data_IF_934420762147
#
_entry.id   IF_934420762147
#
_cell.length_a   1.000
_cell.length_b   1.000
_cell.length_c   1.000
_cell.angle_alpha   90.00
_cell.angle_beta   90.00
_cell.angle_gamma   90.00
#
_symmetry.space_group_name_H-M   'P 1'
#
loop_
_entity.id
_entity.type
_entity.pdbx_description
1 polymer ?
#
# COMPACT_ATOMS: atom_id res chain seq x y z
N UNK A 1 13.80 -22.20 5.24
CA UNK A 1 14.33 -21.33 3.85
C UNK A 1 13.32 -21.03 2.99
N UNK A 2 12.78 -22.01 2.56
CA UNK A 2 11.60 -21.44 1.54
C UNK A 2 10.57 -20.33 1.46
N UNK A 3 10.41 -20.44 2.53
CA UNK A 3 9.08 -19.50 3.43
C UNK A 3 10.04 -18.14 3.06
N UNK A 4 11.19 -17.77 3.90
CA UNK A 4 12.31 -16.94 3.72
C UNK A 4 12.46 -16.29 1.77
N UNK A 5 12.66 -17.12 1.21
CA UNK A 5 13.06 -17.04 0.09
C UNK A 5 11.28 -16.18 -0.74
N UNK A 6 10.35 -16.65 -0.31
CA UNK A 6 9.25 -16.28 -0.81
C UNK A 6 8.87 -14.67 -0.28
N UNK A 7 8.98 -14.44 0.92
CA UNK A 7 9.14 -13.07 1.27
C UNK A 7 10.04 -12.15 1.08
N UNK A 8 11.32 -13.28 0.80
CA UNK A 8 12.18 -11.89 -0.09
C UNK A 8 11.78 -11.19 -1.55
N UNK A 9 11.35 -12.60 -2.20
CA UNK A 9 11.22 -12.16 -3.31
C UNK A 9 9.77 -11.17 -4.04
N UNK A 10 8.42 -11.67 -3.09
CA UNK A 10 7.39 -10.74 -3.01
C UNK A 10 7.79 -9.29 -2.55
N UNK A 11 8.48 -9.41 -1.50
CA UNK A 11 9.38 -7.72 -0.83
C UNK A 11 10.28 -7.13 -1.71
N UNK A 12 10.93 -7.41 -2.66
CA UNK A 12 11.78 -7.12 -3.54
C UNK A 12 10.92 -6.57 -5.05
N UNK A 13 9.99 -7.17 -5.56
CA UNK A 13 9.35 -6.75 -6.37
C UNK A 13 8.44 -5.85 -5.71
N UNK A 14 7.77 -5.82 -4.73
CA UNK A 14 6.57 -4.68 -3.81
C UNK A 14 7.63 -3.61 -3.70
N UNK A 15 8.20 -3.39 -3.36
CA UNK A 15 9.58 -2.42 -2.96
C UNK A 15 9.85 -2.07 -4.04
N UNK A 16 10.36 -2.40 -5.52
CA UNK A 16 10.59 -1.78 -6.58
C UNK A 16 9.61 -1.26 -7.15
N UNK A 17 8.25 -1.80 -6.99
CA UNK A 17 7.19 -0.98 -7.46
C UNK A 17 6.72 -0.02 -6.96
N UNK A 18 7.01 -0.13 -5.84
CA UNK A 18 6.39 1.06 -4.66
C UNK A 18 6.94 2.25 -5.68
N UNK A 19 8.97 1.95 -5.58
CA UNK A 19 9.51 3.18 -6.11
C UNK A 19 9.53 3.68 -6.93
N UNK A 20 9.19 2.54 -8.20
CA UNK A 20 8.68 3.04 -9.44
C UNK A 20 7.55 3.87 -9.45
N UNK A 21 6.41 4.01 -8.46
CA UNK A 21 5.16 4.55 -9.02
C UNK A 21 5.40 5.65 -8.16
N UNK A 22 6.49 5.89 -7.07
CA UNK A 22 6.73 7.21 -6.63
C UNK A 22 7.45 8.17 -7.85
N UNK A 23 8.45 7.51 -8.51
CA UNK A 23 9.28 8.24 -9.43
C UNK A 23 8.84 8.49 -10.65
N UNK A 24 7.52 7.50 -10.99
CA UNK A 24 6.34 8.09 -12.23
C UNK A 24 5.37 9.13 -12.19
N UNK A 25 4.88 8.98 -10.42
CA UNK A 25 4.29 10.44 -10.25
C UNK A 25 4.49 11.19 -9.84
N UNK A 26 5.77 11.70 -9.74
CA UNK A 26 6.94 13.04 -9.53
C UNK A 26 6.83 13.80 -11.44
N UNK A 27 6.64 13.02 -11.98
CA UNK A 27 6.58 13.54 -13.62
C UNK A 27 5.39 13.88 -14.07
N UNK A 28 4.36 13.41 -12.88
CA UNK A 28 3.10 14.30 -13.43
C UNK A 28 2.95 15.08 -12.56
N UNK A 29 3.04 15.02 -11.19
CA UNK A 29 2.43 15.82 -10.09
C UNK A 29 3.52 16.44 -9.73
N UNK A 30 4.53 17.55 -10.06
CA UNK A 30 5.32 18.30 -10.05
C UNK A 30 5.58 18.92 -8.23
N UNK A 31 6.51 18.77 -7.18
CA UNK A 31 6.72 19.00 -6.17
C UNK A 31 5.52 19.36 -5.07
N UNK A 32 4.67 18.44 -5.24
CA UNK A 32 2.69 18.94 -4.50
C UNK A 32 3.14 18.58 -3.46
N UNK A 33 2.62 19.62 -2.64
CA UNK A 33 2.45 19.75 -0.70
C UNK A 33 1.62 18.48 -0.63
N UNK A 34 1.06 17.53 -1.19
CA UNK A 34 0.45 16.74 -1.20
C UNK A 34 0.76 15.02 -1.46
N UNK A 35 1.09 13.71 -0.71
CA UNK A 35 2.06 12.58 -0.86
C UNK A 35 0.58 11.59 -1.31
N UNK A 36 0.64 12.20 -3.17
CA UNK A 36 -0.18 11.41 -3.92
C UNK A 36 0.43 9.47 -4.28
N UNK A 37 1.54 9.61 -4.19
CA UNK A 37 2.46 8.54 -4.43
C UNK A 37 1.95 7.51 -3.38
N UNK A 38 2.33 7.90 -1.98
CA UNK A 38 2.38 7.02 -1.13
C UNK A 38 0.65 6.66 -0.44
N UNK A 39 -0.36 7.70 -0.68
CA UNK A 39 -1.67 7.53 -1.16
C UNK A 39 -2.07 6.30 -1.70
N UNK A 40 -1.80 6.24 -3.04
CA UNK A 40 -1.92 5.74 -4.04
C UNK A 40 -1.27 3.88 -3.79
N UNK A 41 -0.26 3.38 -3.79
CA UNK A 41 0.32 2.71 -3.66
C UNK A 41 -0.35 2.06 -2.01
N UNK A 42 -0.61 2.57 -0.90
CA UNK A 42 -1.41 2.11 0.07
C UNK A 42 -2.79 1.93 -0.17
N UNK A 43 -3.33 2.17 -0.86
CA UNK A 43 -5.09 2.20 -1.07
C UNK A 43 -5.30 1.25 -2.17
N UNK A 44 -4.08 1.13 -3.10
CA UNK A 44 -4.03 0.14 -4.30
C UNK A 44 -3.77 -1.41 -3.14
N UNK A 45 -2.47 -1.46 -2.53
CA UNK A 45 -2.56 -2.56 -1.59
C UNK A 45 -3.43 -2.83 -0.83
N UNK A 46 -4.14 -2.48 -0.04
CA UNK A 46 -5.61 -2.26 0.51
C UNK A 46 -6.34 -3.10 -0.58
N UNK A 47 -6.54 -2.77 -1.40
CA UNK A 47 -7.50 -3.36 -2.13
C UNK A 47 -6.82 -4.88 -2.71
N UNK A 48 -5.59 -4.96 -3.22
CA UNK A 48 -4.83 -6.18 -3.05
C UNK A 48 -5.28 -7.20 -1.91
N UNK A 49 -4.95 -6.73 -0.39
CA UNK A 49 -5.17 -7.32 0.82
C UNK A 49 -6.70 -7.88 0.77
N UNK A 50 -7.65 -7.06 0.33
CA UNK A 50 -8.73 -7.83 0.26
C UNK A 50 -9.12 -8.58 -0.14
N UNK A 51 -9.22 -8.81 -1.69
CA UNK A 51 -8.59 -9.88 -2.55
C UNK A 51 -7.88 -10.75 -2.43
N UNK A 52 -6.76 -10.76 -1.76
CA UNK A 52 -6.44 -12.19 -1.14
C UNK A 52 -6.21 -12.43 -0.37
N UNK A 53 -6.96 -11.90 0.71
CA UNK A 53 -7.62 -12.35 1.96
C UNK A 53 -9.15 -13.24 1.57
N UNK A 54 -10.08 -13.03 0.82
CA UNK A 54 -11.40 -12.96 0.01
C UNK A 54 -10.52 -14.60 -0.33
N UNK A 55 -9.61 -14.39 -1.45
CA UNK A 55 -8.84 -15.93 -1.68
C UNK A 55 -8.64 -16.90 -1.04
N UNK A 56 -8.20 -16.43 0.21
CA UNK A 56 -7.78 -17.69 1.01
C UNK A 56 -8.78 -18.03 1.88
N UNK A 57 -9.92 -17.22 2.23
CA UNK A 57 -11.04 -17.69 2.48
C UNK A 57 -11.78 -19.06 2.10
N UNK A 58 -11.99 -18.74 0.53
CA UNK A 58 -12.38 -19.91 -0.31
C UNK A 58 -11.10 -21.14 -0.58
N UNK A 59 -10.37 -21.18 0.01
CA UNK A 59 -8.92 -22.02 -0.32
C UNK A 59 -8.26 -21.53 -1.59
N UNK A 60 -8.71 -20.97 -2.15
CA UNK A 60 -8.31 -20.66 -3.57
C UNK A 60 -6.88 -19.74 -3.43
N UNK A 61 -5.41 -19.67 -2.43
CA UNK A 61 -4.35 -19.14 -2.03
C UNK A 61 -3.77 -20.42 -1.09
N UNK A 62 -2.03 -20.71 -1.90
CA UNK A 62 -1.36 -21.82 -0.55
C UNK A 62 -1.45 -20.84 0.54
N UNK A 63 -0.54 -21.06 1.25
CA UNK A 63 0.20 -21.04 2.19
C UNK A 63 1.75 -20.17 1.96
N UNK A 64 2.10 -20.85 0.46
CA UNK A 64 3.39 -19.98 0.32
C UNK A 64 3.39 -18.94 -0.64
N UNK A 65 2.35 -19.15 -1.38
CA UNK A 65 1.61 -17.17 -2.02
C UNK A 65 0.96 -16.50 -1.32
N UNK A 66 0.64 -16.82 -0.01
CA UNK A 66 0.11 -15.88 0.95
C UNK A 66 1.40 -14.92 1.73
N UNK A 67 2.22 -16.09 1.56
CA UNK A 67 4.06 -15.40 2.14
C UNK A 67 4.48 -14.89 1.14
N UNK A 68 4.72 -14.55 -0.13
CA UNK A 68 5.10 -14.49 -1.01
C UNK A 68 4.20 -12.81 -1.39
N UNK A 69 2.53 -12.80 -1.89
CA UNK A 69 1.73 -11.82 -1.82
C UNK A 69 1.34 -11.06 -0.92
N UNK A 70 1.25 -11.34 0.44
CA UNK A 70 0.46 -10.50 1.38
C UNK A 70 2.15 -10.22 2.09
N UNK A 71 2.68 -10.77 2.99
CA UNK A 71 3.85 -10.63 3.88
C UNK A 71 4.80 -9.93 3.41
N UNK A 72 5.51 -10.27 1.96
CA UNK A 72 6.37 -9.85 0.75
C UNK A 72 6.02 -8.59 0.24
N UNK A 73 4.87 -9.36 -0.88
CA UNK A 73 4.50 -8.03 -2.11
C UNK A 73 3.70 -6.79 -1.27
N UNK A 74 2.92 -7.07 -0.38
CA UNK A 74 1.83 -6.42 0.04
C UNK A 74 2.85 -5.53 0.81
N UNK A 75 3.36 -5.92 1.83
CA UNK A 75 4.23 -5.41 3.29
C UNK A 75 5.02 -4.65 3.03
N UNK A 76 5.92 -4.69 1.38
CA UNK A 76 6.90 -3.97 1.03
C UNK A 76 6.70 -2.58 -0.01
N UNK A 77 5.31 -2.90 -1.22
CA UNK A 77 4.57 -2.64 -1.84
C UNK A 77 3.90 -1.13 -0.85
N UNK A 78 3.26 -1.35 0.14
CA UNK A 78 2.56 -0.42 0.96
C UNK A 78 3.81 0.16 2.06
N UNK A 79 3.19 1.51 2.61
CA UNK A 79 4.28 1.62 3.75
C UNK A 79 3.48 2.80 4.46
N UNK A 80 3.51 2.35 5.74
CA UNK A 80 2.78 3.18 6.87
C UNK A 80 3.79 4.48 7.50
N UNK A 81 5.01 3.69 7.22
CA UNK A 81 6.27 4.91 7.90
C UNK A 81 6.15 6.06 7.04
N UNK A 82 6.90 5.77 5.82
CA UNK A 82 6.45 6.70 4.81
C UNK A 82 5.31 8.01 5.02
N UNK A 83 4.01 7.03 4.92
CA UNK A 83 2.84 8.10 5.77
C UNK A 83 2.74 8.78 6.64
N UNK A 84 3.78 8.05 8.02
CA UNK A 84 3.75 8.94 9.18
C UNK A 84 4.72 9.90 8.64
N UNK A 85 5.62 10.24 7.87
CA UNK A 85 6.99 10.76 7.81
C UNK A 85 5.85 12.09 7.21
N UNK A 86 5.60 11.93 5.72
CA UNK A 86 4.80 12.92 5.18
C UNK A 86 3.63 13.72 5.99
N UNK A 87 3.07 13.20 7.04
CA UNK A 87 2.28 14.27 8.34
C UNK A 87 3.05 15.00 8.75
N UNK A 88 4.09 14.27 9.31
CA UNK A 88 5.24 14.83 10.15
C UNK A 88 5.42 16.13 9.60
N UNK A 89 5.91 16.13 8.82
CA UNK A 89 6.92 17.17 7.19
C UNK A 89 5.95 17.97 7.24
N UNK A 90 4.41 17.86 6.73
CA UNK A 90 3.34 18.61 6.33
C UNK A 90 3.27 19.54 7.54
N UNK A 91 2.68 18.70 8.80
CA UNK A 91 2.62 19.58 10.21
C UNK A 91 3.73 20.45 10.26
N UNK A 92 4.84 19.94 10.56
CA UNK A 92 5.63 21.06 10.41
C UNK A 92 6.33 22.20 9.26
N UNK A 93 5.64 22.28 8.55
CA UNK A 93 5.31 23.06 7.11
C UNK A 93 4.13 24.02 7.55
N UNK A 94 3.12 24.26 8.45
CA UNK A 94 2.35 24.56 8.93
C UNK A 94 0.89 23.96 8.07
N UNK A 95 1.23 23.12 7.10
CA UNK A 95 0.11 22.27 6.43
C UNK A 95 -0.82 21.52 7.03
N UNK A 96 -1.76 21.73 8.64
CA UNK A 96 -1.97 20.87 9.34
C UNK A 96 -3.27 20.46 8.71
N UNK A 97 -3.86 21.37 7.76
CA UNK A 97 -5.23 20.67 7.12
C UNK A 97 -5.05 19.53 6.18
N UNK A 98 -3.69 20.39 5.72
CA UNK A 98 -3.56 18.75 4.31
C UNK A 98 -3.10 17.53 5.48
N UNK A 99 -2.30 17.41 6.15
CA UNK A 99 -1.97 16.11 6.97
C UNK A 99 -3.28 15.91 7.08
N UNK A 100 -3.90 16.71 8.00
CA UNK A 100 -5.67 15.82 8.31
C UNK A 100 -5.81 15.11 7.41
N UNK A 101 -6.36 15.71 6.28
CA UNK A 101 -7.15 15.33 5.26
C UNK A 101 -6.33 13.86 4.80
N UNK A 102 -4.91 14.38 4.52
CA UNK A 102 -4.09 13.22 4.13
C UNK A 102 -4.18 11.77 5.23
N UNK A 103 -4.22 11.77 6.32
CA UNK A 103 -4.55 10.68 7.32
C UNK A 103 -6.28 10.79 6.82
N UNK A 104 -7.19 10.91 7.18
CA UNK A 104 -8.69 11.02 6.92
C UNK A 104 -9.02 9.73 5.43
N UNK A 105 -8.12 10.43 4.25
CA UNK A 105 -8.50 9.88 3.28
C UNK A 105 -7.55 8.27 2.84
N UNK A 106 -6.42 8.36 3.49
CA UNK A 106 -5.68 7.10 3.38
C UNK A 106 -6.38 6.18 4.20
N UNK A 107 -7.16 6.58 5.31
CA UNK A 107 -8.07 5.19 6.28
C UNK A 107 -9.30 5.30 5.22
N UNK A 108 -10.21 6.04 4.83
CA UNK A 108 -11.14 5.81 4.72
C UNK A 108 -11.18 5.23 3.57
N UNK A 109 -10.00 5.62 2.34
CA UNK A 109 -10.02 4.70 1.05
C UNK A 109 -9.41 3.65 1.25
N UNK A 110 -8.44 3.16 2.04
CA UNK A 110 -7.57 1.86 2.63
C UNK A 110 -8.67 1.11 3.14
N UNK A 111 -9.69 1.06 4.06
CA UNK A 111 -10.72 0.39 4.15
C UNK A 111 -11.77 0.11 3.43
N UNK A 112 -12.32 1.37 2.62
CA UNK A 112 -13.26 0.86 1.24
C UNK A 112 -12.43 -0.37 0.17
N UNK A 113 -10.94 0.74 0.25
CA UNK A 113 -10.54 -0.67 -1.14
C UNK A 113 -10.36 -1.96 -0.49
N UNK A 114 -10.52 -2.24 0.69
CA UNK A 114 -10.06 -3.81 0.89
C UNK A 114 -11.45 -4.34 1.23
N UNK A 115 -12.59 -3.61 1.30
CA UNK A 115 -14.03 -4.24 1.22
C UNK A 115 -14.22 -4.38 -0.27
N UNK A 116 -13.82 -3.21 -0.95
CA UNK A 116 -13.80 -3.44 -2.57
C UNK A 116 -12.92 -4.53 -2.71
N UNK A 117 -11.61 -5.03 -2.63
CA UNK A 117 -11.12 -5.95 -3.00
C UNK A 117 -12.00 -7.67 -2.15
N UNK A 118 -12.48 -7.39 -1.21
CA UNK A 118 -12.78 -8.22 -0.90
C UNK A 118 -14.11 -9.02 -1.14
N UNK A 119 -15.11 -7.84 -1.75
CA UNK A 119 -16.49 -8.24 -2.59
C UNK A 119 -16.11 -8.79 -4.22
N UNK A 120 -15.22 -8.51 -4.52
CA UNK A 120 -14.56 -9.00 -6.30
C UNK A 120 -14.58 -10.50 -6.06
N UNK A 121 -14.29 -11.08 -5.14
CA UNK A 121 -14.18 -12.81 -5.07
C UNK A 121 -15.74 -13.84 -4.54
N UNK A 122 -16.23 -12.91 -3.81
CA UNK A 122 -17.15 -13.47 -2.97
C UNK A 122 -18.33 -12.97 -4.03
#
# INVERSE_FOLDING_TARGET
MKEMMCVCVGSCFGGCLRYLVGRWMELWVPAASFPYATLAVNVVGCFLIGVLAAMANVGGISPMAKLLLVTGFCGAFTTFSTFMNDNLLMARDGQMLAALLYTVLSMVLGMAAVVAGYQVVK
#
